data_IF_250143228169
#
_entry.id   IF_250143228169
#
_cell.length_a   1.000
_cell.length_b   1.000
_cell.length_c   1.000
_cell.angle_alpha   90.00
_cell.angle_beta   90.00
_cell.angle_gamma   90.00
#
_symmetry.space_group_name_H-M   'P 1'
#
loop_
_entity.id
_entity.type
_entity.pdbx_description
1 polymer ?
#
# COMPACT_ATOMS: atom_id res chain seq x y z
N UNK A 1 3.63 -24.53 -3.51
CA UNK A 1 4.04 -23.17 -4.21
C UNK A 1 4.87 -23.15 -5.39
N UNK A 2 4.48 -22.42 -6.51
CA UNK A 2 5.30 -22.85 -7.67
C UNK A 2 5.79 -20.99 -7.83
N UNK A 3 7.20 -21.02 -8.20
CA UNK A 3 7.97 -19.77 -8.74
C UNK A 3 7.78 -20.06 -10.03
N UNK A 4 7.62 -18.53 -10.24
CA UNK A 4 7.43 -18.45 -12.25
C UNK A 4 7.82 -16.77 -12.52
N UNK A 5 8.44 -16.84 -13.66
CA UNK A 5 9.18 -15.98 -13.72
C UNK A 5 8.75 -15.13 -15.29
N UNK A 6 7.91 -15.40 -16.39
CA UNK A 6 7.41 -15.03 -17.22
C UNK A 6 5.97 -14.99 -17.56
N UNK A 7 5.50 -14.17 -17.89
CA UNK A 7 4.16 -14.08 -18.51
C UNK A 7 3.10 -15.31 -19.18
N UNK A 8 4.07 -15.93 -19.76
CA UNK A 8 3.71 -17.56 -20.24
C UNK A 8 2.93 -17.89 -19.43
N UNK A 9 3.76 -18.47 -18.59
CA UNK A 9 3.69 -19.56 -17.19
C UNK A 9 2.91 -18.90 -16.14
N UNK A 10 2.61 -17.12 -15.97
CA UNK A 10 1.76 -16.93 -15.07
C UNK A 10 0.33 -17.47 -15.73
N UNK A 11 0.01 -16.69 -17.25
CA UNK A 11 -0.75 -17.42 -17.75
C UNK A 11 -1.30 -18.80 -18.47
N UNK A 12 -0.64 -19.50 -18.16
CA UNK A 12 -0.41 -20.87 -18.47
C UNK A 12 -1.30 -21.24 -17.03
N UNK A 13 -0.82 -20.80 -15.79
CA UNK A 13 -1.66 -21.70 -14.31
C UNK A 13 -2.78 -20.41 -14.24
N UNK A 14 -3.01 -19.76 -14.65
CA UNK A 14 -3.90 -18.97 -14.24
C UNK A 14 -5.37 -19.73 -15.44
N UNK A 15 -4.78 -20.04 -16.68
CA UNK A 15 -5.82 -20.61 -17.33
C UNK A 15 -6.45 -22.31 -17.26
N UNK A 16 -5.45 -22.65 -16.06
CA UNK A 16 -5.65 -24.05 -15.22
C UNK A 16 -6.41 -23.76 -13.90
N UNK A 17 -6.15 -23.05 -13.38
CA UNK A 17 -7.21 -22.19 -12.59
C UNK A 17 -8.46 -22.34 -12.76
N UNK A 18 -8.57 -21.57 -13.88
CA UNK A 18 -10.43 -20.83 -14.74
C UNK A 18 -11.03 -22.19 -15.08
N UNK A 19 -10.45 -23.14 -15.98
CA UNK A 19 -10.31 -24.84 -15.92
C UNK A 19 -11.07 -25.00 -15.28
N UNK A 20 -10.57 -25.13 -13.90
CA UNK A 20 -11.33 -26.02 -12.41
C UNK A 20 -12.13 -25.06 -11.68
N UNK A 21 -12.74 -23.76 -12.42
CA UNK A 21 -13.32 -23.22 -11.84
C UNK A 21 -13.07 -22.53 -10.35
N UNK A 22 -11.84 -22.48 -10.24
CA UNK A 22 -11.28 -21.84 -8.98
C UNK A 22 -11.23 -20.26 -8.75
N UNK A 23 -12.07 -19.76 -7.15
CA UNK A 23 -11.68 -18.38 -7.50
C UNK A 23 -10.06 -17.89 -7.41
N UNK A 24 -9.97 -16.81 -7.86
CA UNK A 24 -8.29 -16.31 -8.32
C UNK A 24 -8.60 -14.78 -7.15
N UNK A 25 -7.16 -14.97 -5.78
CA UNK A 25 -6.91 -14.24 -5.33
C UNK A 25 -5.42 -13.36 -5.64
N UNK A 26 -5.30 -12.09 -5.31
CA UNK A 26 -4.48 -11.73 -6.24
C UNK A 26 -3.50 -10.53 -5.10
N UNK A 27 -1.82 -10.98 -4.79
CA UNK A 27 -1.15 -9.83 -3.86
C UNK A 27 -0.35 -9.27 -4.31
N UNK A 28 -0.80 -8.38 -4.85
CA UNK A 28 0.67 -7.56 -5.18
C UNK A 28 1.71 -6.80 -4.39
N UNK A 29 2.97 -7.19 -4.57
CA UNK A 29 3.87 -6.71 -3.57
C UNK A 29 5.19 -6.18 -4.82
N UNK A 30 5.99 -5.80 -4.29
CA UNK A 30 7.27 -5.19 -4.49
C UNK A 30 8.55 -6.20 -3.79
N UNK A 31 7.98 -7.39 -2.95
CA UNK A 31 8.79 -8.33 -2.17
C UNK A 31 9.89 -7.53 -1.04
N UNK A 32 10.48 -8.42 -0.46
CA UNK A 32 10.98 -7.84 1.12
C UNK A 32 9.96 -8.44 1.86
N UNK A 33 9.15 -9.59 1.45
CA UNK A 33 7.89 -9.64 2.48
C UNK A 33 7.85 -9.37 4.00
N UNK A 34 7.02 -9.41 4.67
CA UNK A 34 6.92 -8.79 6.29
C UNK A 34 5.39 -9.21 6.52
N UNK A 35 5.38 -9.12 8.10
CA UNK A 35 4.12 -10.14 8.52
C UNK A 35 2.97 -9.11 7.85
N UNK A 36 3.17 -7.70 7.88
CA UNK A 36 2.29 -6.78 6.87
C UNK A 36 1.74 -7.56 5.42
N UNK A 37 2.81 -7.99 4.78
CA UNK A 37 2.49 -9.15 3.34
C UNK A 37 1.71 -10.21 3.44
N UNK A 38 2.16 -10.93 4.63
CA UNK A 38 1.64 -12.40 5.36
C UNK A 38 0.29 -12.32 5.34
N UNK A 39 -0.41 -11.08 6.44
CA UNK A 39 -1.72 -10.70 6.56
C UNK A 39 -2.83 -10.48 5.35
N UNK A 40 -1.94 -10.16 3.83
CA UNK A 40 -2.76 -10.06 2.77
C UNK A 40 -2.76 -11.25 2.01
N UNK A 41 -1.89 -12.19 1.73
CA UNK A 41 -1.49 -13.61 1.38
C UNK A 41 -2.52 -14.73 2.31
N UNK A 42 -2.77 -14.66 3.98
CA UNK A 42 -3.54 -15.34 4.46
C UNK A 42 -4.67 -14.82 4.20
N UNK A 43 -5.26 -13.45 4.19
CA UNK A 43 -6.80 -13.36 3.90
C UNK A 43 -6.93 -13.81 2.20
N UNK A 44 -5.82 -13.96 1.33
CA UNK A 44 -6.43 -14.42 0.10
C UNK A 44 -6.52 -15.57 0.01
N UNK A 45 -5.95 -16.69 0.77
CA UNK A 45 -5.25 -17.92 1.07
C UNK A 45 -6.79 -18.53 1.72
N UNK A 46 -7.81 -17.89 2.87
CA UNK A 46 -9.09 -17.86 3.10
C UNK A 46 -10.23 -17.47 2.15
N UNK A 47 -10.19 -16.54 1.29
CA UNK A 47 -11.31 -15.83 0.40
C UNK A 47 -10.87 -16.78 -1.12
N UNK A 48 -10.33 -17.04 -1.35
CA UNK A 48 -9.91 -17.92 -2.90
C UNK A 48 -9.41 -19.20 -2.22
N UNK A 49 -9.72 -19.73 -3.77
CA UNK A 49 -9.24 -21.52 -3.96
C UNK A 49 -7.71 -21.23 -4.25
N UNK A 50 -7.09 -20.51 -5.44
CA UNK A 50 -5.86 -19.73 -5.82
C UNK A 50 -5.51 -18.61 -5.47
N UNK A 51 -4.55 -18.91 -4.86
CA UNK A 51 -3.13 -17.25 -4.43
C UNK A 51 -2.12 -17.05 -5.23
N UNK A 52 -2.49 -15.75 -5.87
CA UNK A 52 -1.30 -15.17 -6.79
C UNK A 52 -0.32 -14.12 -6.08
N UNK A 53 0.71 -14.31 -5.42
CA UNK A 53 1.75 -13.42 -5.30
C UNK A 53 2.63 -12.80 -5.96
N UNK A 54 2.34 -11.29 -6.33
CA UNK A 54 3.53 -10.81 -7.27
C UNK A 54 4.87 -10.29 -6.33
N UNK A 55 5.97 -10.42 -6.27
CA UNK A 55 7.25 -10.34 -6.15
C UNK A 55 7.82 -9.31 -7.33
N UNK A 56 7.63 -7.78 -7.30
CA UNK A 56 8.10 -7.22 -8.45
C UNK A 56 8.74 -5.84 -8.37
N UNK A 57 10.25 -5.19 -7.66
CA UNK A 57 10.28 -3.64 -7.49
C UNK A 57 10.04 -3.35 -8.80
N UNK A 58 8.45 -2.27 -8.88
CA UNK A 58 8.59 -1.95 -10.04
C UNK A 58 8.83 -0.47 -10.64
N UNK A 59 10.05 -0.35 -11.68
CA UNK A 59 11.21 0.79 -11.79
C UNK A 59 10.20 1.85 -11.91
N UNK A 60 8.89 2.04 -12.42
CA UNK A 60 8.58 3.13 -12.85
C UNK A 60 7.17 3.87 -11.94
N UNK A 61 7.59 3.15 -10.78
CA UNK A 61 6.90 4.28 -9.99
C UNK A 61 8.07 4.66 -8.85
N UNK A 62 9.42 4.64 -9.19
CA UNK A 62 10.15 5.56 -8.49
C UNK A 62 10.86 6.73 -9.41
N UNK A 63 10.83 8.30 -8.36
CA UNK A 63 11.33 9.10 -9.13
C UNK A 63 13.34 8.84 -9.21
N UNK A 64 13.46 9.95 -10.32
CA UNK A 64 14.59 10.00 -9.89
C UNK A 64 16.05 9.65 -8.57
N UNK A 65 15.42 10.33 -7.20
CA UNK A 65 15.91 10.49 -6.34
C UNK A 65 15.24 9.45 -4.94
N UNK A 66 14.49 8.23 -5.98
CA UNK A 66 14.06 7.26 -4.34
C UNK A 66 15.12 6.10 -4.38
N UNK A 67 14.27 5.30 -3.61
CA UNK A 67 15.55 4.07 -2.97
C UNK A 67 15.31 2.73 -4.22
N UNK A 68 15.17 3.00 -5.43
CA UNK A 68 14.96 1.89 -6.42
C UNK A 68 15.98 0.80 -5.76
N UNK A 69 16.91 1.43 -5.87
CA UNK A 69 18.45 0.42 -6.02
C UNK A 69 18.98 -0.29 -4.61
N UNK A 70 18.47 0.81 -3.59
CA UNK A 70 18.24 0.66 -2.29
C UNK A 70 17.25 -0.56 -2.08
N UNK A 71 15.74 -0.41 -2.19
CA UNK A 71 14.94 -1.39 -1.78
C UNK A 71 15.19 -2.75 -1.75
N UNK A 72 14.91 -3.46 -0.49
CA UNK A 72 15.44 -4.69 -0.45
C UNK A 72 15.12 -6.24 -1.81
N UNK A 73 15.51 -6.63 -1.98
CA UNK A 73 15.74 -7.26 -2.94
C UNK A 73 15.68 -9.50 -2.16
N UNK A 74 14.31 -9.61 -1.72
CA UNK A 74 14.80 -11.09 -0.73
C UNK A 74 13.81 -12.40 -1.62
N UNK A 75 14.16 -12.33 -2.57
CA UNK A 75 13.26 -13.20 -3.07
C UNK A 75 12.87 -14.54 -2.80
N UNK A 76 14.03 -15.03 -1.94
CA UNK A 76 13.93 -17.05 -1.34
C UNK A 76 13.54 -16.97 -0.22
N UNK A 77 13.87 -15.78 0.62
CA UNK A 77 12.84 -15.95 2.25
C UNK A 77 11.52 -15.16 1.62
N UNK A 78 10.91 -14.62 0.57
CA UNK A 78 9.75 -13.95 0.45
C UNK A 78 8.69 -15.35 -0.26
N UNK A 79 9.42 -16.22 -1.33
CA UNK A 79 8.98 -17.40 -1.25
C UNK A 79 8.34 -18.18 -0.70
N UNK A 80 9.52 -18.47 0.89
CA UNK A 80 9.04 -19.37 1.81
C UNK A 80 8.06 -18.36 2.84
N UNK A 81 7.98 -17.23 3.31
CA UNK A 81 6.93 -16.67 3.51
C UNK A 81 5.70 -16.78 2.79
N UNK A 82 5.52 -16.71 1.86
CA UNK A 82 4.00 -16.61 0.90
C UNK A 82 3.95 -18.24 0.35
N UNK A 83 4.78 -19.51 1.02
CA UNK A 83 4.48 -20.75 0.75
C UNK A 83 3.66 -20.83 1.82
N UNK A 84 4.54 -20.54 3.00
CA UNK A 84 3.69 -21.06 4.51
C UNK A 84 2.69 -20.24 5.29
N UNK A 85 2.06 -19.35 3.73
CA UNK A 85 0.77 -18.45 4.42
C UNK A 85 -0.14 -18.73 3.06
N UNK A 86 0.13 -19.96 1.84
CA UNK A 86 -0.59 -20.54 1.24
C UNK A 86 -0.74 -20.02 -0.28
N UNK A 87 0.30 -19.18 -0.47
CA UNK A 87 0.38 -19.09 -1.97
C UNK A 87 0.27 -20.44 -2.66
N UNK A 88 -0.17 -20.21 -4.00
CA UNK A 88 -0.25 -21.15 -4.66
C UNK A 88 0.73 -20.59 -5.95
N UNK A 89 1.45 -19.68 -5.92
CA UNK A 89 2.42 -18.81 -7.21
C UNK A 89 2.68 -18.16 -6.72
N UNK A 90 4.22 -17.83 -6.85
CA UNK A 90 4.84 -16.55 -6.78
C UNK A 90 5.34 -15.94 -8.11
N UNK A 91 4.92 -15.35 -8.90
CA UNK A 91 5.47 -14.22 -9.80
C UNK A 91 6.19 -13.26 -9.57
N UNK A 92 7.26 -13.68 -10.07
CA UNK A 92 8.64 -12.70 -9.93
C UNK A 92 9.09 -11.89 -11.29
N UNK A 93 8.90 -11.42 -12.13
CA UNK A 93 9.19 -11.19 -13.01
C UNK A 93 10.48 -10.36 -13.20
N UNK A 94 11.28 -10.14 -14.30
CA UNK A 94 12.00 -9.29 -14.58
C UNK A 94 11.42 -8.11 -14.74
N UNK A 95 12.22 -6.72 -14.80
CA UNK A 95 11.68 -5.26 -15.58
C UNK A 95 11.39 -5.75 -17.11
N UNK A 96 12.46 -6.62 -17.87
CA UNK A 96 12.18 -6.30 -19.58
C UNK A 96 11.03 -7.09 -19.82
N UNK A 97 10.98 -8.27 -18.98
CA UNK A 97 9.23 -9.10 -19.10
C UNK A 97 8.11 -8.18 -18.92
N UNK A 98 7.89 -7.76 -17.64
CA UNK A 98 6.81 -6.50 -17.77
C UNK A 98 6.74 -5.55 -18.30
N UNK A 99 7.80 -5.08 -18.87
CA UNK A 99 8.14 -3.95 -19.87
C UNK A 99 9.02 -4.53 -21.06
N UNK A 100 8.57 -4.76 -22.14
CA UNK A 100 9.16 -5.76 -23.01
C UNK A 100 9.31 -4.33 -23.99
N UNK A 101 8.68 -3.31 -24.21
CA UNK A 101 8.75 -2.17 -24.96
C UNK A 101 9.03 -1.33 -24.37
N UNK A 102 9.61 -0.05 -24.83
CA UNK A 102 9.84 1.40 -24.36
C UNK A 102 8.93 2.00 -23.86
N UNK A 103 7.93 1.84 -22.79
CA UNK A 103 6.78 2.18 -22.04
C UNK A 103 5.83 3.21 -23.09
N UNK A 104 5.19 2.81 -23.94
CA UNK A 104 4.44 3.10 -24.65
C UNK A 104 3.06 3.30 -24.42
N UNK A 105 2.47 2.70 -23.88
CA UNK A 105 1.22 2.42 -22.58
C UNK A 105 1.44 2.75 -21.26
N UNK A 106 0.63 3.75 -21.08
CA UNK A 106 0.42 4.06 -19.34
C UNK A 106 -0.99 4.25 -18.72
N UNK A 107 -1.21 3.92 -17.77
CA UNK A 107 -2.67 4.12 -17.09
C UNK A 107 -2.56 5.09 -16.56
N UNK A 108 -3.12 5.95 -16.49
CA UNK A 108 -3.02 6.84 -15.15
C UNK A 108 -4.59 7.47 -14.70
N UNK A 109 -4.45 7.48 -13.20
CA UNK A 109 -5.80 8.43 -12.52
C UNK A 109 -5.11 9.58 -12.21
N UNK A 110 -6.23 11.02 -13.27
CA UNK A 110 -5.38 11.92 -13.23
C UNK A 110 -6.28 13.11 -12.21
N UNK A 111 -7.64 12.20 -11.50
CA UNK A 111 -8.56 12.64 -10.87
C UNK A 111 -7.37 13.50 -9.50
N UNK A 112 -8.09 14.21 -8.65
CA UNK A 112 -7.19 14.78 -7.57
C UNK A 112 -6.59 14.10 -6.72
N UNK A 113 -7.52 12.53 -6.18
CA UNK A 113 -6.86 11.53 -5.63
C UNK A 113 -5.47 11.30 -5.82
N UNK A 114 -4.82 11.44 -7.17
CA UNK A 114 -3.23 11.14 -7.30
C UNK A 114 -2.16 13.13 -7.06
N UNK A 115 -3.43 13.87 -6.70
CA UNK A 115 -2.55 15.61 -6.46
C UNK A 115 -2.20 15.75 -5.12
N UNK A 116 -2.62 14.87 -3.86
CA UNK A 116 -2.73 14.96 -2.08
C UNK A 116 -1.68 14.05 -2.08
N UNK A 117 -1.27 14.49 -0.96
CA UNK A 117 -0.51 13.48 0.24
C UNK A 117 1.02 13.18 -0.66
N UNK A 118 1.61 11.51 -0.81
CA UNK A 118 2.00 11.48 -1.60
C UNK A 118 2.25 11.80 -3.21
N UNK A 119 1.01 11.94 -3.74
CA UNK A 119 0.88 12.13 -5.14
C UNK A 119 1.73 13.71 -5.10
N UNK A 120 1.66 14.97 -4.59
CA UNK A 120 1.69 15.99 -4.40
C UNK A 120 3.27 15.97 -4.65
N UNK A 121 4.06 15.09 -3.81
CA UNK A 121 6.02 14.78 -3.20
C UNK A 121 6.11 14.17 -4.39
N UNK A 122 5.30 13.20 -5.17
CA UNK A 122 5.61 11.98 -6.17
C UNK A 122 4.75 11.70 -7.20
N UNK A 123 5.26 12.58 -8.23
CA UNK A 123 4.07 12.92 -9.16
C UNK A 123 4.30 11.78 -10.54
N UNK A 124 5.16 11.00 -10.31
CA UNK A 124 4.80 10.13 -11.15
C UNK A 124 4.73 8.65 -10.86
N UNK A 125 4.69 8.65 -9.21
CA UNK A 125 4.53 7.47 -8.55
C UNK A 125 3.16 6.87 -8.70
N UNK A 126 1.93 7.49 -9.44
CA UNK A 126 0.77 6.47 -9.03
C UNK A 126 0.59 6.15 -10.38
N UNK A 127 0.95 6.83 -11.45
CA UNK A 127 1.33 6.20 -12.78
C UNK A 127 1.53 5.01 -12.92
N UNK A 128 3.15 4.66 -12.20
CA UNK A 128 3.59 3.65 -12.58
C UNK A 128 3.44 2.43 -11.70
N UNK A 129 2.34 2.66 -10.03
CA UNK A 129 1.43 1.74 -9.31
C UNK A 129 0.24 1.31 -10.91
N UNK A 130 -0.49 2.43 -11.26
CA UNK A 130 -1.57 1.92 -11.90
C UNK A 130 -1.31 1.29 -13.00
N UNK A 131 -0.23 1.62 -13.54
CA UNK A 131 0.30 0.96 -14.51
C UNK A 131 0.41 -0.42 -14.75
N UNK A 132 1.24 -1.03 -13.36
CA UNK A 132 1.71 -2.17 -13.05
C UNK A 132 0.76 -2.97 -12.55
N UNK A 133 -0.35 -2.71 -12.05
CA UNK A 133 -1.92 -2.96 -11.06
C UNK A 133 -2.02 -3.44 -12.51
N UNK A 134 -2.76 -2.52 -13.08
CA UNK A 134 -2.88 -2.91 -14.57
C UNK A 134 -3.05 -4.20 -15.26
N UNK A 135 -1.86 -4.05 -15.52
CA UNK A 135 -0.69 -5.59 -15.65
C UNK A 135 -1.09 -6.63 -15.15
N UNK A 136 -0.94 -7.01 -13.85
CA UNK A 136 -1.20 -7.39 -13.30
C UNK A 136 -2.47 -7.94 -12.63
N UNK A 137 -3.49 -6.93 -12.96
CA UNK A 137 -5.03 -7.54 -13.37
C UNK A 137 -5.35 -8.55 -14.55
N UNK A 138 -4.46 -7.74 -15.37
CA UNK A 138 -4.82 -8.61 -16.95
C UNK A 138 -4.17 -9.64 -17.01
N UNK A 139 -3.56 -10.27 -16.50
CA UNK A 139 -2.42 -11.19 -15.97
C UNK A 139 -2.88 -12.34 -15.46
N UNK A 140 -2.95 -11.96 -13.88
CA UNK A 140 -3.61 -13.08 -12.62
C UNK A 140 -5.12 -13.49 -12.95
N UNK A 141 -5.93 -11.50 -13.54
CA UNK A 141 -7.34 -11.69 -13.89
C UNK A 141 -8.08 -12.30 -12.33
N UNK A 142 -8.31 -11.68 -11.34
CA UNK A 142 -8.50 -12.07 -10.07
C UNK A 142 -10.03 -12.02 -9.94
N UNK A 143 -10.46 -12.68 -8.60
CA UNK A 143 -11.75 -12.08 -8.52
C UNK A 143 -11.59 -11.56 -7.48
N UNK A 144 -10.78 -11.64 -6.61
CA UNK A 144 -10.22 -10.41 -5.20
C UNK A 144 -8.70 -10.00 -5.46
N UNK A 145 -8.28 -8.89 -5.44
CA UNK A 145 -7.09 -8.36 -5.05
C UNK A 145 -7.00 -7.46 -3.34
N UNK A 146 -5.94 -8.14 -2.77
CA UNK A 146 -5.25 -7.48 -1.74
C UNK A 146 -4.36 -6.37 -1.69
N UNK A 147 -4.81 -5.05 -0.81
CA UNK A 147 -3.73 -3.68 -0.52
C UNK A 147 -4.15 -3.88 1.22
N UNK A 148 -2.89 -3.35 1.28
CA UNK A 148 -2.95 -2.70 3.28
C UNK A 148 -3.37 -1.32 3.20
N UNK A 149 -4.37 -1.31 4.20
CA UNK A 149 -4.57 0.16 4.63
C UNK A 149 -3.13 1.11 4.93
N UNK A 150 -2.20 0.80 4.89
CA UNK A 150 -0.56 1.37 5.08
C UNK A 150 -0.65 2.46 3.78
N UNK A 151 -0.79 1.84 2.80
CA UNK A 151 -1.08 2.99 1.64
C UNK A 151 -2.34 3.27 1.46
N UNK A 152 -2.73 4.41 1.77
CA UNK A 152 -4.37 4.40 1.84
C UNK A 152 -4.74 5.13 1.07
N UNK A 153 -4.08 5.72 0.41
CA UNK A 153 -3.54 6.55 -0.80
C UNK A 153 -4.25 6.11 -2.67
N UNK A 154 -2.91 5.00 -2.12
CA UNK A 154 -2.77 3.80 -3.31
C UNK A 154 -4.17 3.22 -3.44
N UNK A 155 -4.74 2.79 -2.49
CA UNK A 155 -6.22 1.89 -1.92
C UNK A 155 -7.34 2.92 -3.13
N UNK A 156 -7.19 4.36 -2.67
CA UNK A 156 -7.92 5.09 -3.42
C UNK A 156 -7.81 4.94 -5.10
N UNK A 157 -6.28 5.22 -5.21
CA UNK A 157 -6.04 5.28 -6.41
C UNK A 157 -6.97 4.27 -7.14
N UNK A 158 -6.63 2.91 -6.68
CA UNK A 158 -7.18 1.75 -7.26
C UNK A 158 -8.28 1.40 -7.39
N UNK A 159 -9.29 1.71 -6.34
CA UNK A 159 -10.87 1.88 -6.52
C UNK A 159 -11.34 2.61 -7.31
N UNK A 160 -10.37 3.97 -7.32
CA UNK A 160 -10.61 4.60 -8.72
C UNK A 160 -10.54 3.96 -9.99
N UNK A 161 -9.45 3.33 -10.30
CA UNK A 161 -8.90 2.67 -11.26
C UNK A 161 -9.35 1.76 -11.56
N UNK A 162 -9.93 0.56 -10.85
CA UNK A 162 -11.18 -0.47 -10.91
C UNK A 162 -12.17 -0.46 -11.45
N UNK A 163 -12.83 1.34 -10.36
CA UNK A 163 -14.28 1.46 -11.05
C UNK A 163 -14.45 2.09 -12.55
N UNK A 164 -13.26 3.17 -12.78
CA UNK A 164 -13.22 3.80 -14.04
C UNK A 164 -12.87 2.84 -15.43
N UNK A 165 -12.39 1.90 -15.12
CA UNK A 165 -11.92 1.05 -16.21
C UNK A 165 -12.42 -0.66 -16.32
N UNK A 166 -13.93 -0.70 -15.06
CA UNK A 166 -14.94 -1.55 -15.36
C UNK A 166 -14.04 -3.19 -14.98
N UNK A 167 -13.10 -3.25 -14.06
CA UNK A 167 -12.22 -4.11 -13.90
C UNK A 167 -12.99 -5.24 -12.63
N UNK A 168 -13.19 -6.09 -13.26
CA UNK A 168 -14.85 -7.27 -12.57
C UNK A 168 -13.89 -7.97 -11.02
N UNK A 169 -13.77 -7.43 -10.47
CA UNK A 169 -12.77 -7.69 -9.34
C UNK A 169 -13.27 -6.86 -8.43
N UNK A 170 -13.36 -7.40 -7.16
CA UNK A 170 -12.88 -6.77 -5.62
C UNK A 170 -11.90 -6.45 -4.90
N UNK A 171 -11.54 -4.98 -4.72
CA UNK A 171 -10.50 -5.01 -4.00
C UNK A 171 -10.90 -4.86 -2.25
N UNK A 172 -10.31 -5.56 -1.66
CA UNK A 172 -10.16 -6.37 -0.66
C UNK A 172 -8.86 -4.96 0.52
N UNK A 173 -9.23 -4.45 1.20
CA UNK A 173 -8.61 -3.36 2.20
C UNK A 173 -8.36 -3.94 3.22
N UNK A 174 -7.19 -4.17 3.69
CA UNK A 174 -6.58 -5.30 4.93
C UNK A 174 -5.99 -4.11 6.15
N UNK A 175 -6.29 -4.56 7.32
CA UNK A 175 -5.78 -3.48 8.45
C UNK A 175 -4.35 -3.36 8.86
N UNK A 176 -3.63 -2.44 8.96
CA UNK A 176 -2.14 -1.84 9.23
C UNK A 176 -1.88 -2.76 10.13
N UNK A 177 -1.00 -3.67 10.06
CA UNK A 177 -0.48 -4.60 10.52
C UNK A 177 1.31 -3.47 11.27
N UNK A 178 1.20 -3.95 12.74
CA UNK A 178 2.15 -2.93 13.27
C UNK A 178 3.07 -3.97 14.31
N UNK A 179 4.29 -3.26 14.13
CA UNK A 179 5.26 -4.03 15.68
C UNK A 179 4.59 -3.90 16.63
N UNK A 180 5.21 -4.68 17.78
CA UNK A 180 4.74 -4.66 19.02
C UNK A 180 4.75 -3.68 19.40
N UNK A 181 5.47 -2.59 19.53
CA UNK A 181 5.91 -0.75 19.77
C UNK A 181 4.85 -0.35 19.37
N UNK A 182 4.05 -0.68 18.37
CA UNK A 182 3.14 0.23 17.50
C UNK A 182 3.76 0.79 16.25
N UNK A 183 5.09 0.99 15.51
CA UNK A 183 5.19 1.09 14.32
C UNK A 183 4.48 0.54 13.46
N UNK A 184 3.99 0.92 12.00
CA UNK A 184 3.12 0.48 10.60
C UNK A 184 4.48 -0.90 10.48
N UNK A 185 4.15 -2.17 10.16
CA UNK A 185 5.28 -2.45 9.29
C UNK A 185 5.60 -1.78 7.94
N UNK A 186 6.89 -2.63 7.75
CA UNK A 186 7.01 -1.55 6.32
C UNK A 186 8.34 -2.33 6.16
N UNK A 187 8.56 -2.55 4.83
CA UNK A 187 10.48 -3.25 4.28
C UNK A 187 11.52 -2.01 4.80
N UNK A 188 11.14 -0.63 4.48
CA UNK A 188 12.15 0.58 4.87
C UNK A 188 12.20 0.42 6.73
N UNK A 189 11.65 0.05 7.22
CA UNK A 189 11.94 0.10 8.61
C UNK A 189 13.35 -0.45 9.13
N UNK A 190 13.92 -1.26 8.19
CA UNK A 190 15.33 -1.95 7.90
C UNK A 190 16.34 -0.77 7.45
N UNK A 191 15.94 0.14 7.24
CA UNK A 191 16.97 1.27 6.97
C UNK A 191 17.13 2.38 8.18
N UNK A 192 16.00 2.41 9.01
CA UNK A 192 16.07 2.74 10.30
C UNK A 192 17.87 2.47 10.88
N UNK A 193 18.29 3.28 11.72
CA UNK A 193 19.04 3.07 13.14
C UNK A 193 18.08 3.47 14.48
N UNK A 194 18.91 2.89 15.28
CA UNK A 194 18.24 2.35 16.23
C UNK A 194 17.29 3.54 16.77
N UNK A 195 18.28 4.94 17.14
CA UNK A 195 17.66 6.23 17.44
C UNK A 195 16.72 6.62 16.35
N UNK A 196 16.64 6.58 15.27
CA UNK A 196 15.37 6.64 14.40
C UNK A 196 14.34 5.62 14.45
N UNK A 197 14.67 4.47 14.74
CA UNK A 197 13.50 3.76 15.14
C UNK A 197 13.11 3.51 15.88
N UNK A 198 13.36 4.33 17.67
CA UNK A 198 12.67 4.64 18.21
C UNK A 198 11.94 5.60 18.36
N UNK A 199 12.52 6.87 17.58
CA UNK A 199 11.87 8.09 17.47
C UNK A 199 10.41 8.09 16.31
N UNK A 200 10.79 7.55 15.63
CA UNK A 200 9.49 7.03 14.73
C UNK A 200 8.09 6.28 15.18
N UNK A 201 8.26 5.49 16.54
CA UNK A 201 7.17 5.52 17.28
C UNK A 201 6.36 6.56 17.25
N UNK A 202 6.44 7.75 17.34
CA UNK A 202 5.79 8.99 17.43
C UNK A 202 4.60 9.53 16.65
N UNK A 203 4.68 8.61 15.64
CA UNK A 203 3.50 8.61 14.07
C UNK A 203 2.69 7.43 15.00
N UNK A 204 2.63 6.45 15.27
CA UNK A 204 1.67 5.67 15.72
C UNK A 204 0.61 6.10 17.48
N UNK A 205 1.80 6.43 17.94
CA UNK A 205 1.15 7.57 19.13
C UNK A 205 0.10 8.44 18.90
N UNK A 206 0.72 9.54 17.80
CA UNK A 206 0.34 10.37 17.67
C UNK A 206 -0.90 10.32 16.75
N UNK A 207 -1.25 9.39 15.81
CA UNK A 207 -2.19 8.96 14.95
C UNK A 207 -2.87 7.96 16.19
N UNK A 208 -2.66 7.93 17.26
CA UNK A 208 -3.66 6.79 18.45
C UNK A 208 -4.34 8.13 18.91
N UNK A 209 -3.58 9.30 19.52
CA UNK A 209 -4.20 10.08 19.82
C UNK A 209 -5.46 10.56 19.58
N UNK A 210 -4.99 11.09 18.24
CA UNK A 210 -5.78 11.59 17.34
C UNK A 210 -7.42 11.02 17.10
N UNK A 211 -7.33 9.77 17.13
CA UNK A 211 -8.10 8.33 17.15
C UNK A 211 -9.23 8.53 18.52
N UNK A 212 -8.26 8.96 19.71
CA UNK A 212 -8.69 9.21 21.03
C UNK A 212 -9.69 10.39 21.24
N UNK A 213 -9.07 11.85 20.32
CA UNK A 213 -9.76 12.96 20.41
C UNK A 213 -11.05 12.84 19.70
N UNK A 214 -11.14 12.20 18.36
CA UNK A 214 -12.18 12.12 17.98
C UNK A 214 -12.86 11.27 18.10
N UNK A 215 -13.16 10.27 18.90
CA UNK A 215 -13.65 9.22 19.89
C UNK A 215 -14.70 10.10 21.25
N UNK A 216 -13.10 11.02 21.63
CA UNK A 216 -14.02 11.83 22.67
C UNK A 216 -15.01 13.08 21.94
N UNK A 217 -15.26 13.38 20.87
CA UNK A 217 -16.46 13.85 20.19
C UNK A 217 -15.78 15.43 19.54
N UNK A 218 -14.22 15.23 19.62
CA UNK A 218 -13.70 16.10 18.52
C UNK A 218 -13.55 15.99 17.01
N UNK A 219 -14.35 17.06 16.71
CA UNK A 219 -14.72 17.03 15.13
C UNK A 219 -13.97 18.18 14.41
N UNK A 220 -13.93 19.28 15.28
CA UNK A 220 -12.54 20.30 14.64
C UNK A 220 -10.98 19.63 13.71
N UNK A 221 -10.98 19.59 12.52
CA UNK A 221 -9.91 19.09 11.66
C UNK A 221 -8.73 19.74 12.07
N UNK A 222 -8.80 21.39 12.13
CA UNK A 222 -7.57 21.83 12.39
C UNK A 222 -7.18 21.76 14.01
N UNK A 223 -7.67 21.42 14.51
CA UNK A 223 -7.62 21.15 16.32
C UNK A 223 -6.89 19.32 15.98
N UNK A 224 -7.06 18.72 15.05
CA UNK A 224 -6.71 17.47 15.23
C UNK A 224 -5.37 17.52 14.34
N UNK A 225 -5.56 18.27 13.69
CA UNK A 225 -4.12 18.30 12.77
C UNK A 225 -3.06 18.98 13.33
N UNK A 226 -3.47 19.92 14.46
CA UNK A 226 -2.65 21.03 15.27
C UNK A 226 -2.23 20.31 16.19
N UNK A 227 -2.59 18.76 17.00
CA UNK A 227 -2.35 18.05 18.43
C UNK A 227 -1.65 16.90 17.74
N UNK A 228 -1.91 16.68 16.21
CA UNK A 228 -0.95 15.15 16.09
C UNK A 228 0.45 15.91 15.35
N UNK A 229 0.42 16.86 14.83
CA UNK A 229 1.38 17.93 14.42
C UNK A 229 2.64 18.47 15.64
N UNK A 230 1.76 18.60 16.11
CA UNK A 230 2.62 19.23 17.60
C UNK A 230 3.18 17.46 18.43
N UNK A 231 2.30 16.79 18.70
CA UNK A 231 2.93 15.32 19.30
C UNK A 231 4.36 14.77 18.39
N UNK A 232 4.12 14.82 16.90
CA UNK A 232 5.23 14.98 15.81
C UNK A 232 6.69 15.58 15.88
N UNK A 233 5.85 16.89 16.34
CA UNK A 233 7.22 17.90 16.15
C UNK A 233 8.17 17.98 17.45
N UNK A 234 7.57 17.31 18.34
CA UNK A 234 7.97 17.02 20.08
C UNK A 234 9.02 15.94 19.49
N UNK A 235 9.09 15.28 18.84
CA UNK A 235 10.43 14.29 18.48
C UNK A 235 11.50 14.76 17.98
N UNK A 236 12.65 15.22 18.29
CA UNK A 236 14.10 16.16 17.83
C UNK A 236 14.39 15.59 16.04
N UNK A 237 14.34 14.55 16.00
CA UNK A 237 14.60 13.79 14.61
C UNK A 237 13.72 13.49 13.73
N UNK A 238 12.36 13.89 13.58
CA UNK A 238 11.31 13.87 12.86
C UNK A 238 11.20 15.44 11.92
N UNK A 239 10.96 14.99 10.69
CA UNK A 239 10.60 16.05 9.71
C UNK A 239 9.86 15.92 8.69
N UNK A 240 8.33 16.40 9.05
CA UNK A 240 7.57 16.30 8.72
C UNK A 240 7.32 16.44 7.63
N UNK A 241 6.99 15.80 6.52
CA UNK A 241 6.49 16.25 4.95
C UNK A 241 4.90 16.63 4.55
N UNK A 242 4.28 15.58 5.69
CA UNK A 242 2.77 16.44 5.81
C UNK A 242 1.89 15.68 6.41
N UNK A 243 0.84 16.14 7.67
CA UNK A 243 -0.12 15.97 8.47
C UNK A 243 -1.73 16.65 7.76
N UNK A 244 -2.14 15.81 7.48
CA UNK A 244 -2.89 16.29 6.44
C UNK A 244 -4.60 14.73 6.67
N UNK A 245 -5.86 15.88 6.69
CA UNK A 245 -6.99 15.25 6.35
C UNK A 245 -7.88 14.80 5.12
N UNK A 246 -8.53 14.39 4.64
CA UNK A 246 -8.94 13.87 3.61
C UNK A 246 -10.63 13.24 3.94
N UNK A 247 -11.66 13.47 3.61
CA UNK A 247 -13.13 12.76 3.25
C UNK A 247 -12.58 11.56 2.43
N UNK A 248 -13.40 10.65 2.79
CA UNK A 248 -13.28 9.52 1.96
C UNK A 248 -14.78 8.98 1.40
N UNK A 249 -14.57 8.43 0.10
CA UNK A 249 -13.63 8.12 -0.94
C UNK A 249 -13.01 8.86 -1.43
N UNK A 250 -11.77 8.67 -2.24
CA UNK A 250 -11.13 9.42 -3.31
C UNK A 250 -10.69 10.60 -2.59
N UNK A 251 -10.24 10.86 -1.10
CA UNK A 251 -9.77 11.94 -0.85
C UNK A 251 -10.17 13.30 -1.27
N UNK A 252 -11.45 13.48 -0.99
CA UNK A 252 -11.93 15.07 -1.21
C UNK A 252 -11.61 16.05 -0.03
N UNK A 253 -12.00 17.33 -0.58
CA UNK A 253 -11.74 18.19 0.08
C UNK A 253 -12.59 17.78 1.68
N UNK A 254 -12.04 18.05 3.14
CA UNK A 254 -13.37 17.97 4.37
C UNK A 254 -13.94 18.48 4.09
N UNK A 255 -15.23 18.85 5.18
CA UNK A 255 -15.70 19.56 6.26
C UNK A 255 -15.42 19.51 7.16
N UNK A 256 -15.20 21.49 7.97
CA UNK A 256 -15.13 21.59 9.19
C UNK A 256 -16.33 22.00 9.81
N UNK A 257 -17.04 21.01 10.91
CA UNK A 257 -16.57 20.41 11.62
C UNK A 257 -16.64 18.62 10.64
N UNK A 258 -15.66 17.87 10.89
CA UNK A 258 -15.59 16.76 10.23
C UNK A 258 -16.80 15.41 10.16
N UNK A 259 -17.24 15.49 9.29
CA UNK A 259 -18.60 14.33 8.81
C UNK A 259 -18.00 12.99 8.43
N UNK A 260 -18.61 12.22 8.28
CA UNK A 260 -18.61 10.67 7.62
C UNK A 260 -17.43 10.10 8.07
N UNK A 261 -16.75 9.24 7.00
CA UNK A 261 -15.61 9.14 7.31
C UNK A 261 -14.04 9.83 6.57
N UNK A 262 -13.00 9.69 7.38
CA UNK A 262 -11.99 11.01 6.84
C UNK A 262 -10.35 10.22 7.37
N UNK A 263 -10.04 9.95 6.30
CA UNK A 263 -8.65 9.80 6.44
C UNK A 263 -7.68 10.89 7.25
N UNK A 264 -7.26 10.48 7.94
CA UNK A 264 -6.06 11.35 8.95
C UNK A 264 -4.46 10.35 8.42
N UNK A 265 -3.77 11.21 7.35
CA UNK A 265 -2.26 10.33 6.96
C UNK A 265 -1.31 11.37 7.79
N UNK A 266 -0.40 10.81 7.74
CA UNK A 266 0.84 11.51 7.99
C UNK A 266 2.16 10.51 7.00
N UNK A 267 3.07 11.69 6.87
CA UNK A 267 4.49 11.11 6.18
C UNK A 267 5.49 12.28 7.01
N UNK A 268 6.96 11.55 7.45
CA UNK A 268 7.51 12.01 7.92
C UNK A 268 9.09 11.55 7.89
N UNK A 269 9.95 12.05 7.85
CA UNK A 269 11.27 11.46 7.49
C UNK A 269 12.04 11.68 8.55
N UNK A 270 12.64 10.46 9.15
CA UNK A 270 13.46 9.79 10.15
C UNK A 270 15.08 10.09 9.16
N UNK A 271 15.70 10.40 9.67
CA UNK A 271 17.33 10.74 8.63
C UNK A 271 17.02 11.01 7.55
N UNK A 272 17.07 10.03 6.41
CA UNK A 272 16.86 9.97 4.92
C UNK A 272 15.33 9.03 4.91
N UNK A 273 15.40 8.49 5.65
CA UNK A 273 13.85 7.34 5.60
C UNK A 273 12.89 7.60 5.70
N UNK A 274 12.26 7.74 5.03
CA UNK A 274 10.23 8.52 4.99
C UNK A 274 9.40 7.49 5.46
N UNK A 275 9.04 7.50 6.17
CA UNK A 275 7.60 6.59 6.38
C UNK A 275 6.35 7.61 6.20
N UNK A 276 5.51 6.39 6.38
CA UNK A 276 3.87 6.80 6.11
C UNK A 276 3.16 6.01 7.54
N UNK A 277 2.38 6.48 7.97
CA UNK A 277 0.85 5.52 8.60
C UNK A 277 -0.18 6.54 8.43
N UNK A 278 -1.44 6.15 8.94
CA UNK A 278 -2.78 7.25 8.77
C UNK A 278 -4.05 6.07 9.78
N UNK A 279 -4.70 6.72 10.07
CA UNK A 279 -5.83 6.42 10.75
C UNK A 279 -6.83 6.84 10.02
N UNK A 280 -8.26 6.31 10.41
CA UNK A 280 -9.84 6.15 9.08
C UNK A 280 -10.48 6.56 10.73
N UNK A 281 -10.38 7.94 10.88
CA UNK A 281 -11.60 9.11 12.18
C UNK A 281 -12.79 8.81 11.17
N UNK A 282 -13.72 8.11 12.08
CA UNK A 282 -15.50 7.43 11.62
C UNK A 282 -15.74 7.04 12.78
N UNK A 283 -17.16 7.78 13.04
CA UNK A 283 -17.75 6.80 13.77
C UNK A 283 -17.90 5.63 13.96
N UNK A 284 -18.06 5.17 15.68
CA UNK A 284 -17.99 3.76 15.54
C UNK A 284 -19.81 2.92 15.63
N UNK A 285 -19.61 1.90 14.37
CA UNK A 285 -21.30 1.44 14.20
C UNK A 285 -21.81 0.91 15.85
#
# INVERSE_FOLDING_TARGET
MRLIHTVAELREEIALAKAQNLTIGLVPTMGALHEGHASLITAANRENDFVVVSVFVNPTQFGPNEDLDAYPRTLEADCKLAEEKGANVVFAPSPKEMYPSEDDTWVEVTGDVTKVLCGRTRPIHFRGVTTVVTKLFNLAQPDRAYFGQKDAQQVEVLKRMVKDLFFPLELRVMPIIREKDGLAKSSRNTYLNESERTAALVLSRSLKAAKEMYAAGERDAEKIIAAVTEGIKAEPMSNIDYVEIYALPELKPIANPLKGSNLLAVAVKFGTTRLIDNVVLEEEE
#
